data_IF_314684301124
#
_entry.id   IF_314684301124
#
_cell.length_a   1.000
_cell.length_b   1.000
_cell.length_c   1.000
_cell.angle_alpha   90.00
_cell.angle_beta   90.00
_cell.angle_gamma   90.00
#
_symmetry.space_group_name_H-M   'P 1'
#
loop_
_entity.id
_entity.type
_entity.pdbx_description
1 polymer ?
#
# COMPACT_ATOMS: atom_id res chain seq x y z
N UNK A 1 7.94 2.10 -10.38
CA UNK A 1 8.51 3.60 -10.01
C UNK A 1 7.39 4.59 -9.50
N UNK A 2 7.81 5.60 -9.03
CA UNK A 2 7.13 6.70 -8.52
C UNK A 2 6.84 7.71 -9.13
N UNK A 3 5.43 7.72 -9.27
CA UNK A 3 4.37 8.66 -9.75
C UNK A 3 5.24 10.51 -9.59
N UNK A 4 5.27 11.04 -11.05
CA UNK A 4 5.57 12.45 -10.68
C UNK A 4 4.37 13.16 -10.72
N UNK A 5 4.34 14.07 -10.06
CA UNK A 5 3.38 15.24 -10.18
C UNK A 5 3.05 15.75 -11.56
N UNK A 6 2.00 16.42 -11.69
CA UNK A 6 1.72 16.88 -13.41
C UNK A 6 2.50 17.92 -14.11
N UNK A 7 3.18 18.81 -12.91
CA UNK A 7 4.15 19.70 -12.59
C UNK A 7 5.48 19.22 -12.45
N UNK A 8 5.77 18.08 -12.36
CA UNK A 8 7.55 17.54 -12.31
C UNK A 8 7.87 17.21 -13.88
N UNK A 9 7.47 17.61 -14.43
CA UNK A 9 8.38 16.99 -16.06
C UNK A 9 9.46 16.53 -16.01
N UNK A 10 10.20 15.80 -16.43
CA UNK A 10 11.49 15.01 -16.58
C UNK A 10 11.74 14.57 -15.13
N UNK A 11 11.21 14.17 -14.23
CA UNK A 11 11.97 14.19 -12.97
C UNK A 11 11.16 12.26 -12.86
N UNK A 12 11.84 11.83 -12.93
CA UNK A 12 11.36 9.93 -13.29
C UNK A 12 12.40 9.45 -11.87
N UNK A 13 11.83 8.97 -11.03
CA UNK A 13 12.54 7.79 -10.27
C UNK A 13 11.70 6.42 -10.16
N UNK A 14 12.45 5.33 -10.05
CA UNK A 14 12.06 4.06 -10.54
C UNK A 14 12.94 3.17 -10.68
N UNK A 15 12.40 1.88 -10.70
CA UNK A 15 14.03 0.63 -11.16
C UNK A 15 13.25 0.00 -12.45
N UNK A 16 14.01 0.01 -13.28
CA UNK A 16 13.31 -0.81 -14.69
C UNK A 16 14.88 -1.78 -14.93
N UNK A 17 14.67 -2.65 -15.43
CA UNK A 17 15.19 -3.69 -15.78
C UNK A 17 15.49 -3.51 -17.81
N UNK A 18 16.97 -3.43 -18.08
CA UNK A 18 17.29 -3.70 -19.46
C UNK A 18 17.81 -4.34 -19.76
N UNK A 19 17.68 -5.37 -21.02
CA UNK A 19 18.25 -6.13 -21.79
C UNK A 19 19.13 -5.75 -22.44
N UNK A 20 20.33 -5.58 -22.86
CA UNK A 20 21.63 -5.07 -23.46
C UNK A 20 22.10 -6.08 -24.19
N UNK A 21 21.84 -6.54 -25.51
CA UNK A 21 23.25 -6.99 -26.48
C UNK A 21 23.87 -6.01 -27.73
N UNK A 22 25.19 -6.21 -27.70
CA UNK A 22 26.03 -5.19 -28.47
C UNK A 22 27.58 -6.24 -29.17
N UNK A 23 27.71 -6.00 -30.29
CA UNK A 23 29.21 -6.62 -30.76
C UNK A 23 29.99 -5.24 -30.65
N UNK A 24 31.34 -6.60 -29.82
CA UNK A 24 32.60 -5.62 -29.71
C UNK A 24 34.06 -6.16 -30.36
N UNK A 25 34.59 -5.73 -30.64
CA UNK A 25 36.16 -5.92 -31.60
C UNK A 25 37.37 -6.20 -30.21
N UNK A 26 37.15 -5.91 -29.09
CA UNK A 26 38.22 -5.90 -27.87
C UNK A 26 37.57 -6.52 -26.75
N UNK A 27 38.18 -8.10 -26.41
CA UNK A 27 37.63 -8.73 -24.82
C UNK A 27 37.59 -8.08 -23.99
N UNK A 28 38.85 -7.18 -23.94
CA UNK A 28 38.66 -5.88 -22.60
C UNK A 28 37.46 -4.88 -22.51
N UNK A 29 36.84 -4.72 -23.29
CA UNK A 29 35.82 -3.54 -23.12
C UNK A 29 34.96 -3.14 -22.12
N UNK A 30 35.31 -2.28 -21.13
CA UNK A 30 34.41 -1.68 -19.81
C UNK A 30 33.33 -1.33 -20.83
N UNK A 31 31.89 -1.88 -19.89
CA UNK A 31 30.91 -1.78 -20.04
C UNK A 31 30.62 -0.17 -20.44
N UNK A 32 31.41 0.39 -19.84
CA UNK A 32 30.75 1.98 -20.04
C UNK A 32 31.55 2.53 -21.38
N UNK A 33 32.14 1.83 -22.68
CA UNK A 33 32.81 1.95 -23.74
C UNK A 33 32.19 1.12 -24.74
N UNK A 34 30.80 0.92 -24.74
CA UNK A 34 30.15 0.13 -25.80
C UNK A 34 29.91 1.09 -26.88
N UNK A 35 30.15 0.28 -27.84
CA UNK A 35 29.57 1.31 -29.29
C UNK A 35 27.98 1.02 -29.60
N UNK A 36 27.83 2.66 -29.71
CA UNK A 36 26.47 2.88 -29.90
C UNK A 36 25.52 2.45 -31.05
N UNK A 37 26.43 2.42 -31.94
CA UNK A 37 26.04 1.43 -33.69
C UNK A 37 25.58 0.07 -33.15
N UNK A 38 26.10 -0.45 -32.76
CA UNK A 38 26.54 -2.20 -32.96
C UNK A 38 25.75 -2.58 -31.48
N UNK A 39 24.87 -1.56 -31.04
CA UNK A 39 24.18 -1.91 -29.60
C UNK A 39 22.61 -1.81 -30.06
N UNK A 40 22.03 -2.77 -28.88
CA UNK A 40 20.33 -3.27 -29.20
C UNK A 40 20.18 -2.65 -27.53
N UNK A 41 18.71 -2.62 -27.35
CA UNK A 41 18.33 -2.74 -25.70
C UNK A 41 16.54 -2.93 -25.76
N UNK A 42 16.58 -3.45 -24.99
CA UNK A 42 14.96 -3.64 -24.69
C UNK A 42 14.35 -3.46 -23.37
N UNK A 43 13.98 -2.59 -23.06
CA UNK A 43 13.06 -2.85 -21.25
C UNK A 43 12.13 -4.12 -21.59
N UNK A 44 12.42 -4.87 -20.10
CA UNK A 44 11.78 -5.70 -19.80
C UNK A 44 11.10 -5.28 -18.24
N UNK A 45 10.38 -5.90 -17.70
CA UNK A 45 9.36 -6.16 -16.40
C UNK A 45 9.84 -7.24 -15.78
N UNK A 46 10.68 -7.39 -14.83
CA UNK A 46 9.75 -8.21 -13.81
C UNK A 46 9.04 -8.07 -13.00
N UNK A 47 7.64 -8.49 -13.21
CA UNK A 47 6.47 -8.68 -12.05
C UNK A 47 6.46 -10.04 -11.48
N UNK A 48 5.40 -9.68 -10.44
CA UNK A 48 5.56 -10.45 -9.00
C UNK A 48 3.98 -11.07 -9.02
N UNK A 49 3.40 -12.06 -9.37
CA UNK A 49 1.92 -12.46 -9.43
C UNK A 49 2.21 -12.99 -7.96
N UNK A 50 0.94 -12.98 -7.71
CA UNK A 50 0.13 -13.72 -6.14
C UNK A 50 1.00 -15.07 -5.68
N UNK A 51 1.42 -15.83 -4.49
CA UNK A 51 1.79 -16.76 -3.99
C UNK A 51 0.33 -17.74 -4.60
N UNK A 52 0.23 -18.84 -4.64
CA UNK A 52 -0.80 -20.02 -4.26
C UNK A 52 -1.47 -20.08 -3.05
N UNK A 53 -0.66 -19.53 -1.92
CA UNK A 53 -1.19 -20.53 -0.54
C UNK A 53 -1.59 -18.60 -0.55
N UNK A 54 -2.90 -18.57 0.42
CA UNK A 54 -3.26 -17.23 0.79
C UNK A 54 -3.21 -17.66 2.49
N UNK A 55 -2.24 -16.46 2.74
CA UNK A 55 -2.15 -17.22 4.49
C UNK A 55 -3.52 -16.51 5.07
N UNK A 56 -3.59 -17.05 6.83
CA UNK A 56 -4.49 -16.33 7.30
C UNK A 56 -4.94 -14.92 7.25
N UNK A 57 -6.71 -15.05 7.68
CA UNK A 57 -7.05 -13.58 7.56
C UNK A 57 -6.60 -12.66 8.83
N UNK A 58 -6.06 -11.54 8.07
CA UNK A 58 -5.81 -10.62 8.52
C UNK A 58 -6.52 -10.13 9.73
N UNK A 59 -6.04 -9.40 11.24
CA UNK A 59 -6.85 -8.62 12.29
C UNK A 59 -5.66 -8.22 13.03
N UNK A 60 -6.46 -6.86 13.65
CA UNK A 60 -5.56 -6.30 14.60
C UNK A 60 -6.74 -5.68 15.31
N UNK A 61 -6.33 -5.69 16.83
CA UNK A 61 -6.99 -5.36 17.92
C UNK A 61 -6.02 -4.47 18.66
N UNK A 62 -6.98 -3.05 19.01
CA UNK A 62 -6.14 -2.25 19.91
C UNK A 62 -7.26 -1.46 21.09
N UNK A 63 -6.80 -1.03 22.11
CA UNK A 63 -7.28 -0.71 23.04
C UNK A 63 -6.64 0.66 23.59
N UNK A 64 -7.72 1.94 23.65
CA UNK A 64 -7.23 3.21 24.12
C UNK A 64 -7.95 3.28 25.41
N UNK A 65 -6.96 4.12 26.29
CA UNK A 65 -7.46 4.59 27.76
C UNK A 65 -7.37 5.92 27.25
N UNK A 66 -8.55 7.04 27.97
CA UNK A 66 -8.31 8.23 27.75
C UNK A 66 -7.92 9.01 29.15
N UNK A 67 -7.15 9.81 29.11
CA UNK A 67 -6.58 9.88 30.91
C UNK A 67 -7.82 10.49 31.81
N UNK A 68 -8.87 10.72 31.53
CA UNK A 68 -10.60 10.74 32.30
C UNK A 68 -11.56 9.91 32.19
N UNK A 69 -11.24 8.65 30.97
CA UNK A 69 -11.91 7.85 31.39
C UNK A 69 -11.29 6.52 31.63
N UNK A 70 -11.75 5.84 32.65
CA UNK A 70 -11.58 4.86 33.47
C UNK A 70 -11.53 3.24 32.56
N UNK A 71 -12.54 3.59 31.82
CA UNK A 71 -13.28 2.49 30.62
C UNK A 71 -12.69 2.64 29.69
N UNK A 72 -11.95 1.15 28.89
CA UNK A 72 -11.69 1.44 27.48
C UNK A 72 -12.23 1.67 26.34
N UNK A 73 -11.86 2.59 25.33
CA UNK A 73 -12.21 1.77 23.98
C UNK A 73 -11.74 0.67 22.72
N UNK A 74 -12.27 -0.12 23.02
CA UNK A 74 -11.65 -1.15 22.02
C UNK A 74 -11.93 -1.35 20.41
N UNK A 75 -10.71 -1.58 19.59
CA UNK A 75 -11.51 -1.27 18.37
C UNK A 75 -10.80 -2.79 17.92
N UNK A 76 -11.76 -3.82 16.73
CA UNK A 76 -11.48 -4.68 16.52
C UNK A 76 -11.05 -4.43 14.55
N UNK A 77 -10.13 -4.96 14.06
CA UNK A 77 -10.31 -4.87 12.29
C UNK A 77 -9.81 -6.19 11.97
N UNK A 78 -11.01 -6.61 10.66
CA UNK A 78 -10.23 -7.93 10.21
C UNK A 78 -10.37 -7.69 8.75
N UNK A 79 -10.04 -8.61 7.83
CA UNK A 79 -9.94 -8.58 6.84
C UNK A 79 -10.76 -10.12 6.06
N UNK A 80 -11.31 -10.35 5.31
CA UNK A 80 -11.45 -11.88 4.75
C UNK A 80 -10.03 -12.34 3.84
N UNK A 81 -9.48 -11.55 3.27
CA UNK A 81 -8.27 -12.12 2.71
C UNK A 81 -6.36 -11.86 3.30
N UNK A 82 -5.83 -12.21 3.05
CA UNK A 82 -4.47 -11.83 3.50
C UNK A 82 -3.89 -10.76 2.21
N UNK A 83 -4.50 -11.64 0.67
CA UNK A 83 -3.92 -11.11 -0.32
C UNK A 83 -5.09 -10.70 -1.42
N UNK A 84 -5.12 -9.59 -2.07
CA UNK A 84 -6.34 -8.77 -3.04
C UNK A 84 -5.32 -8.72 -4.13
N UNK A 85 -6.48 -8.50 -5.65
CA UNK A 85 -5.64 -8.66 -6.69
C UNK A 85 -6.18 -6.96 -7.19
N UNK A 86 -5.57 -6.41 -8.13
CA UNK A 86 -5.68 -5.31 -8.40
C UNK A 86 -7.13 -4.91 -9.14
N UNK A 87 -7.96 -4.30 -8.76
CA UNK A 87 -9.18 -4.17 -8.98
C UNK A 87 -10.12 -4.63 -8.13
N UNK A 88 -9.67 -5.61 -7.49
CA UNK A 88 -10.57 -6.33 -6.32
C UNK A 88 -11.18 -5.41 -5.15
N UNK A 89 -12.21 -5.80 -4.54
CA UNK A 89 -12.53 -4.70 -3.63
C UNK A 89 -12.54 -5.15 -2.37
N UNK A 90 -12.11 -4.40 -1.35
CA UNK A 90 -11.35 -4.80 0.17
C UNK A 90 -12.78 -4.85 1.13
N UNK A 91 -13.36 -6.07 1.65
CA UNK A 91 -14.02 -5.66 2.67
C UNK A 91 -13.66 -5.57 4.16
N UNK A 92 -13.32 -4.74 4.55
CA UNK A 92 -12.79 -4.32 6.03
C UNK A 92 -13.69 -3.91 7.25
N UNK A 93 -14.05 -5.20 7.33
CA UNK A 93 -14.47 -5.32 9.02
C UNK A 93 -14.38 -4.41 10.58
N UNK A 94 -14.99 -3.65 10.61
CA UNK A 94 -14.67 -3.19 11.95
C UNK A 94 -15.40 -3.13 13.00
N UNK A 95 -15.16 -3.70 14.17
CA UNK A 95 -16.10 -3.70 15.45
C UNK A 95 -15.57 -2.80 16.27
N UNK A 96 -16.36 -1.89 16.94
CA UNK A 96 -15.93 -0.96 17.76
C UNK A 96 -16.51 -1.17 19.13
N UNK A 97 -16.04 -1.86 20.12
CA UNK A 97 -16.59 -1.25 21.46
C UNK A 97 -16.72 -0.95 22.10
N UNK A 98 -17.43 0.65 22.26
CA UNK A 98 -17.22 1.58 22.95
C UNK A 98 -17.74 1.67 24.81
N UNK A 99 -16.53 1.08 25.60
CA UNK A 99 -17.20 1.61 26.80
C UNK A 99 -16.64 2.67 27.57
N UNK A 100 -16.27 3.46 27.22
CA UNK A 100 -15.85 4.90 27.50
C UNK A 100 -17.53 5.91 27.19
N UNK A 101 -17.28 6.89 28.33
CA UNK A 101 -18.13 7.89 28.54
C UNK A 101 -17.96 8.85 27.08
N UNK A 102 -17.46 8.73 26.49
CA UNK A 102 -16.71 9.45 25.49
C UNK A 102 -17.97 8.94 23.62
N UNK A 103 -18.33 9.94 22.77
CA UNK A 103 -18.71 9.21 21.78
C UNK A 103 -17.83 9.26 20.23
N UNK A 104 -17.74 8.26 19.89
CA UNK A 104 -16.72 8.17 18.87
C UNK A 104 -17.87 8.71 17.35
N UNK A 105 -17.28 9.74 16.86
CA UNK A 105 -17.99 11.04 16.06
C UNK A 105 -17.88 10.39 14.57
N UNK A 106 -16.95 9.51 14.28
CA UNK A 106 -17.06 9.48 13.14
C UNK A 106 -15.81 7.89 12.28
N UNK A 107 -15.75 7.19 11.62
CA UNK A 107 -15.33 5.93 11.47
C UNK A 107 -14.58 6.45 10.18
N UNK A 108 -13.08 6.17 9.75
CA UNK A 108 -12.62 6.23 8.46
C UNK A 108 -11.56 5.11 8.20
N UNK A 109 -11.65 4.38 6.98
CA UNK A 109 -10.89 3.79 6.59
C UNK A 109 -9.74 4.25 5.29
N UNK A 110 -8.79 4.02 5.58
CA UNK A 110 -8.10 4.09 4.11
C UNK A 110 -7.23 2.95 4.00
N UNK A 111 -7.19 2.60 2.53
CA UNK A 111 -5.90 1.88 2.09
C UNK A 111 -4.59 2.66 1.73
N UNK A 112 -3.41 2.13 2.44
CA UNK A 112 -2.50 3.08 2.78
C UNK A 112 -1.01 2.63 1.69
N UNK A 113 -0.71 3.17 0.69
CA UNK A 113 0.33 2.47 0.33
C UNK A 113 1.52 3.23 0.79
N UNK A 114 2.60 2.07 0.71
CA UNK A 114 3.80 2.72 1.83
C UNK A 114 5.23 1.61 0.75
N UNK A 115 5.59 3.44 0.42
CA UNK A 115 7.05 2.85 -0.24
C UNK A 115 7.99 2.92 0.77
N UNK A 116 8.95 1.97 0.34
CA UNK A 116 10.21 2.37 1.25
C UNK A 116 11.32 2.27 0.40
N UNK A 117 12.01 3.41 -0.53
CA UNK A 117 13.01 4.13 -0.90
C UNK A 117 14.17 3.25 -0.38
N UNK A 118 14.94 2.44 -0.66
CA UNK A 118 16.13 2.24 -0.04
C UNK A 118 17.01 1.81 -1.49
N UNK A 119 18.32 3.10 -1.17
CA UNK A 119 19.19 3.36 -2.15
C UNK A 119 20.69 3.57 -1.16
N UNK A 120 20.52 5.09 -0.56
CA UNK A 120 21.82 5.21 0.51
C UNK A 120 21.20 5.35 1.58
N UNK A 121 20.13 5.84 1.45
CA UNK A 121 19.23 5.63 3.23
C UNK A 121 17.85 4.90 2.98
N UNK A 122 17.05 4.81 3.81
CA UNK A 122 15.91 4.36 3.96
C UNK A 122 14.97 5.51 4.18
N UNK A 123 14.40 5.34 2.96
CA UNK A 123 13.13 6.78 3.16
C UNK A 123 11.97 6.43 3.09
N UNK A 124 10.51 6.58 3.75
CA UNK A 124 9.70 5.56 3.92
C UNK A 124 8.48 6.75 3.38
N UNK A 125 7.71 6.62 1.98
CA UNK A 125 6.74 7.28 1.56
C UNK A 125 5.19 6.72 1.93
N UNK A 126 4.53 7.06 2.99
CA UNK A 126 3.23 6.55 2.69
C UNK A 126 1.86 8.03 2.72
N UNK A 127 1.01 7.00 1.44
CA UNK A 127 -0.03 7.57 0.73
C UNK A 127 -1.36 7.19 1.27
N UNK A 128 -2.38 7.84 1.56
CA UNK A 128 -3.63 6.83 1.18
C UNK A 128 -4.09 7.00 -0.35
N UNK A 129 -4.51 5.56 -0.91
CA UNK A 129 -4.56 5.50 -2.17
C UNK A 129 -6.48 5.00 -2.18
N UNK A 130 -7.09 5.08 -0.92
CA UNK A 130 -8.39 4.69 -1.34
C UNK A 130 -9.11 5.00 0.10
N UNK A 131 -10.03 5.54 0.60
CA UNK A 131 -10.82 6.15 1.89
C UNK A 131 -12.14 5.85 1.46
N UNK A 132 -12.54 5.18 2.65
CA UNK A 132 -14.26 5.29 3.25
C UNK A 132 -14.50 5.84 4.41
N UNK A 133 -15.57 6.21 4.76
CA UNK A 133 -15.70 6.64 5.87
C UNK A 133 -17.29 6.50 6.17
N UNK A 134 -17.63 5.71 7.46
CA UNK A 134 -18.72 5.46 7.81
C UNK A 134 -19.58 6.52 8.58
N UNK A 135 -20.98 7.12 8.38
CA UNK A 135 -21.38 8.25 9.04
C UNK A 135 -22.00 8.11 10.05
N UNK A 136 -22.25 6.24 10.92
CA UNK A 136 -22.75 5.97 11.96
C UNK A 136 -22.08 6.81 13.09
N UNK A 137 -22.49 7.23 14.26
CA UNK A 137 -21.65 7.16 15.59
C UNK A 137 -22.04 6.17 16.63
N UNK A 138 -20.93 5.61 17.20
CA UNK A 138 -20.65 5.34 18.27
C UNK A 138 -21.17 5.99 19.86
N UNK A 139 -22.43 5.92 20.35
CA UNK A 139 -22.13 6.51 21.55
C UNK A 139 -21.47 5.44 22.87
N UNK A 140 -21.53 6.59 24.37
CA UNK A 140 -20.62 5.35 25.39
C UNK A 140 -21.46 4.33 26.00
N UNK A 141 -20.97 3.59 26.34
CA UNK A 141 -21.43 1.75 26.97
C UNK A 141 -22.17 1.14 25.31
N UNK A 142 -21.85 1.01 24.12
CA UNK A 142 -22.29 0.52 22.91
C UNK A 142 -21.51 0.50 21.99
N UNK A 143 -22.01 -1.16 21.35
CA UNK A 143 -20.97 -1.62 20.24
C UNK A 143 -21.43 -1.34 18.93
N UNK A 144 -20.77 -1.33 17.87
CA UNK A 144 -21.04 -1.30 16.43
C UNK A 144 -20.26 -2.37 15.67
N UNK A 145 -20.41 -3.02 15.20
CA UNK A 145 -19.95 -4.13 13.68
C UNK A 145 -20.14 -3.23 12.21
N UNK A 146 -19.51 -2.93 11.75
CA UNK A 146 -19.50 -2.50 10.49
C UNK A 146 -18.52 -3.07 9.60
N UNK A 147 -18.97 -3.43 8.11
CA UNK A 147 -18.10 -3.44 7.24
C UNK A 147 -18.06 -2.31 5.83
N UNK A 148 -16.86 -2.06 5.73
CA UNK A 148 -16.54 -0.70 4.69
C UNK A 148 -15.74 -1.84 3.35
N UNK A 149 -16.03 -1.07 2.42
CA UNK A 149 -15.73 -1.96 1.01
C UNK A 149 -14.69 -0.56 -0.14
N UNK A 150 -13.79 -0.81 0.35
CA UNK A 150 -12.54 -0.12 -0.46
C UNK A 150 -12.05 -0.50 -1.67
N UNK A 151 -11.89 -0.17 -2.22
CA UNK A 151 -11.25 0.33 -4.06
C UNK A 151 -9.82 0.69 -4.27
N UNK A 152 -8.47 0.37 -3.71
CA UNK A 152 -7.38 0.91 -4.66
C UNK A 152 -7.58 1.17 -6.31
N UNK A 153 -7.93 2.31 -6.63
CA UNK A 153 -7.53 1.99 -8.09
C UNK A 153 -6.20 3.46 -8.55
N UNK A 154 -5.74 3.67 -9.61
CA UNK A 154 -4.99 4.21 -10.27
C UNK A 154 -6.16 5.30 -10.53
N UNK A 155 -6.65 4.94 -11.19
CA UNK A 155 -7.76 6.01 -11.93
C UNK A 155 -7.73 7.01 -11.26
N UNK A 156 -8.48 6.38 -9.76
CA UNK A 156 -8.91 7.64 -8.74
C UNK A 156 -7.21 8.60 -8.60
N UNK A 157 -6.15 8.14 -8.81
CA UNK A 157 -4.90 8.56 -7.85
C UNK A 157 -4.04 9.12 -8.81
N UNK A 158 -4.07 9.15 -10.40
CA UNK A 158 -3.56 9.93 -11.44
C UNK A 158 -2.83 10.83 -10.99
N UNK A 159 -3.21 11.81 -10.80
CA UNK A 159 -2.75 13.34 -10.40
C UNK A 159 -1.68 13.56 -9.08
N UNK A 160 -1.51 12.34 -8.07
CA UNK A 160 -0.89 12.47 -6.99
C UNK A 160 0.67 12.30 -7.22
N UNK A 161 1.34 12.40 -6.67
CA UNK A 161 3.11 12.76 -6.44
C UNK A 161 2.83 11.55 -5.41
N UNK A 162 4.46 10.88 -5.83
CA UNK A 162 4.56 10.11 -4.82
C UNK A 162 4.11 8.92 -4.90
N UNK A 163 3.57 8.07 -5.44
CA UNK A 163 2.56 6.92 -5.50
C UNK A 163 3.18 5.71 -6.43
N UNK A 164 3.67 4.39 -5.73
CA UNK A 164 4.32 3.83 -6.71
C UNK A 164 3.41 3.27 -7.30
N UNK A 165 4.20 3.21 -8.65
CA UNK A 165 3.85 2.22 -10.06
C UNK A 165 4.18 1.50 -10.17
N UNK A 166 3.50 0.18 -10.94
CA UNK A 166 4.22 -1.07 -11.51
C UNK A 166 5.11 -0.60 -12.71
N UNK A 167 6.12 -0.89 -12.95
CA UNK A 167 6.85 -0.16 -13.94
C UNK A 167 5.93 -0.28 -15.84
N UNK A 168 6.22 0.99 -16.18
CA UNK A 168 5.54 1.18 -17.80
C UNK A 168 6.00 0.85 -18.54
N UNK A 169 5.38 -0.03 -19.93
CA UNK A 169 6.00 -0.76 -20.75
C UNK A 169 5.86 0.55 -22.18
N UNK A 170 6.02 1.45 -22.72
CA UNK A 170 5.42 2.27 -23.85
C UNK A 170 4.57 3.32 -23.65
N UNK A 171 3.31 2.82 -23.91
CA UNK A 171 2.17 3.22 -23.88
C UNK A 171 0.84 2.83 -23.18
N UNK A 172 1.41 1.11 -22.79
CA UNK A 172 0.06 0.31 -21.90
C UNK A 172 -0.01 0.87 -20.61
N UNK A 173 -1.41 0.82 -20.27
CA UNK A 173 -1.51 0.99 -18.97
C UNK A 173 -1.02 0.85 -17.50
N UNK A 174 -0.98 1.27 -16.78
CA UNK A 174 -0.12 0.89 -15.50
C UNK A 174 -1.24 0.36 -14.45
N UNK A 175 -0.34 -0.04 -13.46
CA UNK A 175 -1.96 -0.15 -12.05
C UNK A 175 -1.01 0.30 -10.96
N UNK A 176 -1.70 0.43 -9.66
CA UNK A 176 -0.69 0.54 -8.51
C UNK A 176 0.00 -0.16 -8.33
N UNK A 177 1.74 -0.07 -7.72
CA UNK A 177 2.68 -1.00 -7.69
C UNK A 177 2.03 -2.29 -6.40
N UNK A 178 2.49 -3.59 -7.65
CA UNK A 178 2.22 -4.62 -6.83
C UNK A 178 2.94 -4.64 -5.34
N UNK A 179 2.39 -5.51 -4.19
CA UNK A 179 3.35 -5.88 -3.15
C UNK A 179 4.74 -6.27 -3.17
N UNK A 180 5.64 -6.15 -2.72
CA UNK A 180 7.11 -6.47 -2.93
C UNK A 180 7.61 -7.54 -1.93
N UNK A 181 7.54 -9.32 -2.35
CA UNK A 181 8.05 -10.21 -1.27
C UNK A 181 9.58 -10.11 -1.34
N UNK A 182 10.44 -10.07 -0.16
CA UNK A 182 11.62 -10.48 -0.21
C UNK A 182 11.83 -11.66 0.26
N UNK A 183 12.51 -12.56 -0.49
CA UNK A 183 12.40 -13.89 -0.19
C UNK A 183 13.60 -14.28 1.16
N UNK A 184 12.98 -15.05 2.50
CA UNK A 184 13.13 -15.52 3.68
C UNK A 184 15.18 -15.69 3.59
N UNK A 185 15.81 -15.27 4.59
CA UNK A 185 16.70 -15.07 4.48
C UNK A 185 17.79 -14.74 3.55
N UNK A 186 17.46 -13.54 3.23
CA UNK A 186 18.31 -12.94 2.28
C UNK A 186 17.83 -11.24 2.88
N UNK A 187 19.27 -10.84 2.94
CA UNK A 187 19.37 -9.51 4.07
C UNK A 187 18.37 -8.35 3.38
N UNK A 188 18.08 -7.19 4.11
CA UNK A 188 16.98 -6.35 4.43
C UNK A 188 17.49 -5.41 3.42
N UNK A 189 19.03 -5.39 2.99
CA UNK A 189 19.52 -3.78 2.59
C UNK A 189 19.47 -4.73 0.60
N UNK A 190 18.75 -5.30 0.62
CA UNK A 190 17.93 -5.17 -0.97
C UNK A 190 17.76 -3.48 -1.46
N UNK A 191 18.45 -3.03 -2.39
CA UNK A 191 18.41 -1.95 -2.55
C UNK A 191 17.48 -1.77 -3.67
N UNK A 192 16.41 -0.90 -3.55
CA UNK A 192 15.52 -0.73 -4.84
C UNK A 192 13.86 0.11 -4.03
N UNK A 193 12.89 -0.15 -4.49
CA UNK A 193 11.37 0.59 -4.10
C UNK A 193 10.78 -0.88 -3.57
N UNK A 194 10.65 -0.97 -2.41
CA UNK A 194 9.97 -1.75 -1.73
C UNK A 194 8.21 -1.55 -1.31
N UNK A 195 7.17 -2.15 -1.77
CA UNK A 195 5.97 -1.44 -1.55
C UNK A 195 5.24 -2.26 -0.63
N UNK A 196 4.61 -1.99 0.61
CA UNK A 196 3.71 -2.89 0.93
C UNK A 196 1.67 -1.97 1.42
N UNK A 197 1.04 -2.31 1.29
CA UNK A 197 0.31 -1.96 1.78
C UNK A 197 -0.51 -2.19 3.08
N UNK A 198 -1.26 -1.63 3.60
CA UNK A 198 -2.22 -1.45 4.74
C UNK A 198 -3.44 -0.74 5.19
N UNK A 199 -4.01 -1.52 5.95
CA UNK A 199 -5.86 -0.80 5.94
C UNK A 199 -5.22 -0.08 7.51
N UNK A 200 -5.78 1.32 7.38
CA UNK A 200 -5.62 2.15 8.69
C UNK A 200 -7.12 2.22 8.95
N UNK A 201 -7.38 2.14 9.83
CA UNK A 201 -8.64 2.61 10.53
C UNK A 201 -8.44 3.65 11.70
N UNK A 202 -9.29 4.52 11.20
CA UNK A 202 -9.15 5.86 12.45
C UNK A 202 -10.83 6.02 13.12
N UNK A 203 -10.28 6.44 14.29
CA UNK A 203 -11.95 6.78 15.17
C UNK A 203 -11.22 8.12 15.38
N UNK A 204 -12.12 9.03 15.45
CA UNK A 204 -12.59 10.39 15.76
C UNK A 204 -13.54 10.56 16.69
N UNK A 205 -12.79 10.61 18.21
CA UNK A 205 -13.57 10.84 19.14
C UNK A 205 -13.72 11.88 20.01
N UNK A 206 -15.09 12.56 20.34
CA UNK A 206 -15.27 13.46 21.18
C UNK A 206 -14.51 13.46 21.94
N UNK A 207 -13.33 14.39 22.43
CA UNK A 207 -13.03 15.57 23.03
C UNK A 207 -13.04 15.79 24.25
N UNK A 208 -12.47 15.94 25.63
CA UNK A 208 -13.07 16.22 26.52
C UNK A 208 -13.52 17.79 26.76
N UNK A 209 -13.05 18.70 26.58
CA UNK A 209 -13.24 20.41 26.19
C UNK A 209 -14.32 20.39 25.53
N UNK A 210 -15.30 19.61 25.23
CA UNK A 210 -16.95 19.68 24.58
C UNK A 210 -16.42 19.31 23.63
N UNK A 211 -17.80 19.65 22.61
CA UNK A 211 -17.77 18.70 21.34
C UNK A 211 -17.12 19.52 20.03
N UNK A 212 -16.26 20.46 20.36
CA UNK A 212 -15.42 20.83 19.18
C UNK A 212 -14.45 20.88 19.40
N UNK A 213 -13.38 20.01 20.89
CA UNK A 213 -12.51 19.29 20.87
C UNK A 213 -12.92 17.63 20.14
N UNK A 214 -11.84 16.99 19.55
CA UNK A 214 -11.89 15.74 19.22
C UNK A 214 -10.65 15.15 19.59
N UNK A 215 -10.62 13.68 19.77
CA UNK A 215 -9.02 13.00 19.86
C UNK A 215 -9.16 11.64 18.56
N UNK A 216 -7.77 11.88 18.01
CA UNK A 216 -7.78 10.48 17.16
C UNK A 216 -6.72 9.33 17.47
N UNK A 217 -7.68 8.28 17.23
CA UNK A 217 -7.04 7.10 17.53
C UNK A 217 -6.73 5.92 16.11
N UNK A 218 -6.04 5.36 15.87
CA UNK A 218 -5.72 4.94 14.28
C UNK A 218 -5.25 3.42 14.87
N UNK A 219 -5.91 2.25 14.66
CA UNK A 219 -5.11 1.04 13.95
C UNK A 219 -4.95 0.34 12.27
N UNK A 220 -3.77 -0.66 12.56
CA UNK A 220 -3.29 -0.99 11.17
C UNK A 220 -3.43 -1.80 11.00
N UNK A 221 -3.44 -2.66 9.73
CA UNK A 221 -3.54 -4.07 8.97
C UNK A 221 -2.79 -4.50 8.07
N UNK A 222 -1.66 -5.00 8.24
CA UNK A 222 -1.18 -5.23 6.64
C UNK A 222 -1.82 -6.58 5.68
N UNK A 223 -1.93 -5.91 4.41
CA UNK A 223 -2.72 -6.74 3.30
C UNK A 223 -1.19 -6.67 2.18
N UNK A 224 -1.77 -7.56 1.02
CA UNK A 224 -0.89 -7.79 -0.22
C UNK A 224 -2.08 -7.46 -1.23
N UNK A 225 -1.43 -6.54 -1.53
CA UNK A 225 -1.93 -6.19 -3.40
C UNK A 225 -1.01 -6.82 -4.26
N UNK A 226 -1.64 -7.51 -4.98
CA UNK A 226 -0.57 -8.53 -6.13
C UNK A 226 -1.72 -8.02 -7.58
N UNK A 227 -1.12 -8.80 -8.60
CA UNK A 227 -1.37 -9.46 -9.92
C UNK A 227 -1.73 -10.79 -9.63
N UNK A 228 -2.48 -11.16 -10.43
CA UNK A 228 -3.35 -12.57 -9.86
C UNK A 228 -2.40 -13.58 -10.76
N UNK A 229 -2.01 -14.88 -10.72
CA UNK A 229 -1.37 -15.82 -11.12
C UNK A 229 -1.92 -15.93 -12.65
N UNK A 230 -0.98 -15.84 -13.78
CA UNK A 230 -1.30 -16.34 -14.97
C UNK A 230 -1.93 -17.18 -15.55
N UNK A 231 -3.28 -17.86 -15.81
CA UNK A 231 -4.10 -18.80 -16.43
C UNK A 231 -2.62 -19.86 -16.64
N UNK A 232 -2.99 -21.15 -16.83
CA UNK A 232 -1.81 -21.91 -17.16
C UNK A 232 -2.31 -22.58 -18.75
N UNK A 233 -1.55 -21.90 -19.57
CA UNK A 233 -2.24 -22.19 -21.21
C UNK A 233 -2.56 -24.03 -21.19
N UNK A 234 -2.65 -24.77 -20.86
CA UNK A 234 -2.81 -26.22 -20.48
C UNK A 234 -3.69 -26.42 -19.92
N UNK A 235 -4.51 -25.97 -19.80
CA UNK A 235 -6.09 -26.54 -19.03
C UNK A 235 -7.56 -25.81 -20.08
#
# INVERSE_FOLDING_TARGET
>A
MLQPAPQDSGKSCGVDFEVKAFATDSTDAEEDKIPKKSSVRLLIRKVQHAPLEMGPQPRAEAAWQFFMSDKPLHLAVSLNKEIYFHGEPIPVTVTVTNNTEKTVKKIKAFVEQVANVVLYSSDYYVKPVAMEEAQEKVPPNSTLTKTLTLLPLLANNRERRGIALDGKIKHEDTNLASSTIIKEGIDRTVLGILVSYQIKVKLTVSGFLGELTSSEVATEVPFRLMHPQPEDPGK
#
